data_IF_296006427353
#
_entry.id   IF_296006427353
#
_cell.length_a   1.000
_cell.length_b   1.000
_cell.length_c   1.000
_cell.angle_alpha   90.00
_cell.angle_beta   90.00
_cell.angle_gamma   90.00
#
_symmetry.space_group_name_H-M   'P 1'
#
loop_
_entity.id
_entity.type
_entity.pdbx_description
1 polymer ?
#
# COMPACT_ATOMS: atom_id res chain seq x y z
N UNK A 1 -29.13 -56.32 -30.38
CA UNK A 1 -27.62 -55.62 -30.01
C UNK A 1 -27.54 -53.87 -30.03
N UNK A 2 -28.38 -53.30 -30.96
CA UNK A 2 -28.70 -51.90 -31.00
C UNK A 2 -28.75 -51.29 -29.20
N UNK A 3 -29.81 -51.86 -28.67
CA UNK A 3 -30.26 -51.41 -27.94
C UNK A 3 -29.37 -51.52 -26.01
N UNK A 4 -27.88 -52.21 -26.01
CA UNK A 4 -27.61 -52.35 -25.33
C UNK A 4 -26.26 -51.06 -25.68
N UNK A 5 -25.86 -50.91 -26.87
CA UNK A 5 -25.13 -49.52 -27.31
C UNK A 5 -25.68 -48.60 -26.59
N UNK A 6 -26.95 -48.03 -27.13
CA UNK A 6 -27.85 -46.62 -26.75
C UNK A 6 -27.66 -46.41 -24.65
N UNK A 7 -27.75 -47.97 -24.06
CA UNK A 7 -27.54 -47.66 -22.80
C UNK A 7 -26.50 -47.40 -22.31
N UNK A 8 -24.99 -48.28 -22.80
CA UNK A 8 -23.90 -47.94 -22.60
C UNK A 8 -23.29 -46.33 -22.62
N UNK A 9 -23.53 -46.13 -24.14
CA UNK A 9 -23.38 -44.50 -24.23
C UNK A 9 -24.52 -43.68 -23.52
N UNK A 10 -25.33 -43.84 -22.95
CA UNK A 10 -26.00 -43.05 -21.98
C UNK A 10 -25.44 -43.24 -20.86
N UNK A 11 -25.02 -44.18 -20.11
CA UNK A 11 -24.52 -44.04 -18.73
C UNK A 11 -22.78 -43.18 -18.90
N UNK A 12 -21.90 -43.40 -20.01
CA UNK A 12 -20.84 -42.38 -19.82
C UNK A 12 -20.93 -41.54 -20.40
N UNK A 13 -22.30 -40.40 -20.74
CA UNK A 13 -22.69 -39.15 -21.05
C UNK A 13 -23.24 -38.67 -19.26
N UNK A 14 -23.52 -39.34 -18.61
CA UNK A 14 -23.88 -39.19 -17.02
C UNK A 14 -22.74 -39.05 -16.48
N UNK A 15 -21.87 -40.36 -16.74
CA UNK A 15 -20.65 -40.16 -15.79
C UNK A 15 -19.30 -39.03 -15.88
N UNK A 16 -19.33 -38.05 -17.32
CA UNK A 16 -18.18 -37.14 -18.09
C UNK A 16 -19.41 -36.48 -17.18
N UNK A 17 -20.62 -35.98 -17.31
CA UNK A 17 -21.37 -34.49 -16.65
C UNK A 17 -21.11 -34.16 -15.20
N UNK A 18 -21.30 -35.48 -14.21
CA UNK A 18 -20.67 -35.76 -12.88
C UNK A 18 -19.13 -35.13 -12.54
N UNK A 19 -18.21 -35.46 -13.33
CA UNK A 19 -17.24 -35.23 -13.56
C UNK A 19 -16.76 -33.72 -13.72
N UNK A 20 -17.62 -32.65 -14.56
CA UNK A 20 -17.39 -31.26 -14.72
C UNK A 20 -17.98 -30.79 -13.17
N UNK A 21 -18.63 -31.45 -12.40
CA UNK A 21 -19.42 -30.37 -10.92
C UNK A 21 -18.30 -30.76 -10.21
N UNK A 22 -17.08 -30.83 -10.17
CA UNK A 22 -16.47 -30.95 -8.98
C UNK A 22 -15.03 -30.01 -9.06
N UNK A 23 -15.18 -28.90 -9.88
CA UNK A 23 -14.47 -27.51 -10.12
C UNK A 23 -15.23 -26.97 -8.57
N UNK A 24 -15.22 -27.34 -7.58
CA UNK A 24 -15.51 -26.53 -6.47
C UNK A 24 -14.40 -25.48 -6.31
N UNK A 25 -15.14 -24.69 -6.73
CA UNK A 25 -14.24 -22.84 -6.45
C UNK A 25 -13.77 -22.74 -4.81
N UNK A 26 -12.53 -23.35 -4.63
CA UNK A 26 -11.76 -23.26 -2.97
C UNK A 26 -11.82 -21.47 -2.98
N UNK A 27 -12.77 -21.27 -2.46
CA UNK A 27 -12.99 -19.98 -2.14
C UNK A 27 -12.12 -19.47 -0.77
N UNK A 28 -10.42 -19.07 -1.54
CA UNK A 28 -9.45 -19.00 -0.88
C UNK A 28 -9.98 -17.86 -0.24
N UNK A 29 -9.88 -17.40 1.06
CA UNK A 29 -10.06 -15.94 1.88
C UNK A 29 -8.64 -15.62 1.83
N UNK A 30 -8.86 -14.24 0.80
CA UNK A 30 -7.96 -13.18 0.10
C UNK A 30 -7.72 -11.88 1.78
N UNK A 31 -6.64 -11.74 1.58
CA UNK A 31 -6.08 -10.50 2.49
C UNK A 31 -7.16 -9.17 2.32
N UNK A 32 -7.44 -8.37 3.20
CA UNK A 32 -7.92 -7.33 2.77
C UNK A 32 -6.96 -6.37 2.95
N UNK A 33 -6.50 -5.21 2.07
CA UNK A 33 -5.32 -4.44 1.89
C UNK A 33 -6.19 -2.81 1.59
N UNK A 34 -5.91 -2.43 2.73
CA UNK A 34 -5.78 -0.72 2.29
C UNK A 34 -4.48 -0.47 2.17
N UNK A 35 -4.52 0.88 0.88
CA UNK A 35 -3.25 1.69 0.76
C UNK A 35 -3.80 3.06 0.41
N UNK A 36 -2.86 3.66 1.49
CA UNK A 36 -3.40 5.58 1.62
C UNK A 36 -1.77 6.10 1.38
N UNK A 37 -1.80 6.83 0.20
CA UNK A 37 -0.51 7.78 0.53
C UNK A 37 -0.95 8.91 0.10
N UNK A 38 -1.00 10.26 0.82
CA UNK A 38 -1.63 11.62 0.64
C UNK A 38 -0.57 12.35 1.05
N UNK A 39 -0.37 13.69 0.11
CA UNK A 39 0.28 14.77 0.49
C UNK A 39 -1.19 15.92 1.08
N UNK A 40 -1.11 16.43 1.95
CA UNK A 40 -2.24 17.05 2.39
C UNK A 40 -1.38 18.65 2.60
N UNK A 41 -2.62 19.40 2.71
CA UNK A 41 -2.86 20.47 3.69
C UNK A 41 -2.62 20.56 5.40
N UNK A 42 -2.11 21.50 5.90
CA UNK A 42 -1.95 21.60 7.16
C UNK A 42 -3.49 21.93 7.72
N UNK A 43 -4.08 21.31 8.53
CA UNK A 43 -4.90 22.34 9.15
C UNK A 43 -4.24 23.24 10.17
N UNK A 44 -5.15 24.50 10.58
CA UNK A 44 -4.57 25.16 11.18
C UNK A 44 -4.01 24.83 13.00
N UNK A 45 -4.74 23.91 13.60
CA UNK A 45 -3.80 22.92 14.86
C UNK A 45 -2.76 22.90 14.68
N UNK A 46 -2.60 21.74 13.18
CA UNK A 46 -1.47 21.05 13.28
C UNK A 46 -0.34 22.40 13.05
N UNK A 47 -0.46 23.39 12.34
CA UNK A 47 0.11 24.52 12.00
C UNK A 47 0.88 25.37 13.10
N UNK A 48 -0.06 25.18 14.50
CA UNK A 48 0.19 25.82 15.57
C UNK A 48 1.68 24.87 16.27
N UNK A 49 2.10 24.06 16.15
CA UNK A 49 3.00 23.09 16.68
C UNK A 49 4.02 22.72 15.61
N UNK A 50 4.24 23.51 14.14
CA UNK A 50 5.35 23.98 13.10
C UNK A 50 6.03 24.86 14.18
N UNK A 51 7.23 24.49 14.70
CA UNK A 51 8.32 25.38 15.05
C UNK A 51 8.88 26.19 13.75
N UNK A 52 8.59 27.58 13.69
CA UNK A 52 9.73 28.17 12.30
C UNK A 52 10.71 28.78 12.54
N UNK A 53 11.46 28.37 13.06
CA UNK A 53 12.82 29.11 13.92
C UNK A 53 13.66 28.46 12.29
N UNK A 54 14.24 30.08 12.26
CA UNK A 54 15.16 29.71 10.91
C UNK A 54 14.67 30.20 9.53
N UNK A 55 13.74 29.97 9.41
CA UNK A 55 12.72 30.52 7.66
C UNK A 55 12.64 32.09 7.71
N UNK A 56 12.55 32.55 6.94
CA UNK A 56 11.97 33.86 6.35
C UNK A 56 10.57 33.60 6.15
N UNK A 57 10.04 34.74 7.29
CA UNK A 57 8.20 34.69 7.12
C UNK A 57 7.46 33.82 6.38
N UNK A 58 7.82 32.87 7.29
CA UNK A 58 7.24 31.02 6.88
C UNK A 58 5.48 31.30 7.32
N UNK A 59 4.62 30.83 6.26
CA UNK A 59 3.16 30.71 6.29
C UNK A 59 2.90 29.25 6.24
N UNK A 60 1.91 28.92 6.79
CA UNK A 60 1.05 27.76 6.67
C UNK A 60 1.13 26.95 5.38
N UNK A 61 0.83 27.71 4.28
CA UNK A 61 0.93 26.96 3.04
C UNK A 61 2.43 26.86 2.34
N UNK A 62 3.81 27.00 3.42
CA UNK A 62 4.72 26.28 2.87
C UNK A 62 5.40 25.15 3.44
N UNK A 63 4.03 24.78 4.17
CA UNK A 63 4.47 22.98 4.55
C UNK A 63 3.07 22.14 4.14
N UNK A 64 3.36 20.72 4.08
CA UNK A 64 2.20 19.83 3.68
C UNK A 64 2.45 18.71 4.77
N UNK A 65 1.97 18.07 4.71
CA UNK A 65 1.54 16.69 5.47
C UNK A 65 2.03 15.76 4.53
N UNK A 66 2.77 14.72 4.78
CA UNK A 66 2.33 13.45 4.49
C UNK A 66 2.52 12.12 4.79
N UNK A 67 1.13 11.59 4.53
CA UNK A 67 0.71 10.19 5.03
C UNK A 67 1.15 8.87 4.53
N UNK A 68 1.27 8.06 4.96
CA UNK A 68 1.47 6.69 4.26
C UNK A 68 0.81 5.80 5.40
N UNK A 69 -0.10 4.93 4.67
CA UNK A 69 -0.80 3.77 5.35
C UNK A 69 -1.24 2.68 4.71
N UNK A 70 -0.38 1.63 5.05
CA UNK A 70 -0.74 0.26 4.73
C UNK A 70 -1.30 -0.29 5.95
N UNK A 71 -2.24 -0.90 5.48
CA UNK A 71 -3.11 -1.70 6.77
C UNK A 71 -3.52 -3.30 5.56
N UNK A 72 -2.77 -4.65 6.44
CA UNK A 72 -3.64 -5.36 5.25
C UNK A 72 -4.18 -6.38 6.72
N UNK A 73 -5.37 -6.46 6.87
CA UNK A 73 -6.33 -7.95 7.14
C UNK A 73 -6.76 -8.98 6.44
N UNK A 74 -5.72 -9.82 7.61
CA UNK A 74 -5.92 -11.29 7.21
C UNK A 74 -6.71 -12.51 8.12
N UNK A 75 -6.56 -13.47 7.94
CA UNK A 75 -6.82 -14.85 8.32
C UNK A 75 -6.05 -15.78 8.61
N UNK A 76 -5.82 -16.30 9.18
CA UNK A 76 -4.67 -16.90 10.34
C UNK A 76 -4.10 -18.43 9.18
N UNK A 77 -5.18 -18.23 8.20
CA UNK A 77 -4.44 -19.28 6.63
C UNK A 77 -3.29 -18.76 5.60
N UNK A 78 -3.66 -17.34 6.19
CA UNK A 78 -2.47 -16.33 4.67
C UNK A 78 -1.22 -16.36 5.58
N UNK A 79 -0.14 -16.36 4.71
CA UNK A 79 1.11 -16.15 4.78
C UNK A 79 1.69 -15.10 3.79
N UNK A 80 1.98 -14.43 4.94
CA UNK A 80 1.84 -12.76 4.23
C UNK A 80 3.53 -12.26 4.46
N UNK A 81 3.39 -10.94 3.58
CA UNK A 81 5.17 -10.93 3.89
C UNK A 81 4.92 -9.44 3.14
N UNK A 82 5.05 -8.14 3.93
CA UNK A 82 5.73 -6.79 3.24
C UNK A 82 6.79 -6.26 3.30
N UNK A 83 7.46 -6.18 2.00
CA UNK A 83 9.09 -5.61 1.99
C UNK A 83 8.97 -4.42 1.41
N UNK A 84 9.83 -3.69 2.74
CA UNK A 84 10.44 -2.43 2.64
C UNK A 84 11.66 -2.23 2.28
N UNK A 85 12.80 -1.46 1.87
CA UNK A 85 13.93 -0.95 1.25
C UNK A 85 14.52 -0.92 3.37
N UNK A 86 15.80 -1.89 3.08
CA UNK A 86 16.17 -1.69 4.39
C UNK A 86 16.87 -0.75 5.00
N UNK A 87 16.52 0.49 4.63
CA UNK A 87 16.78 1.60 4.99
C UNK A 87 15.32 2.36 5.73
N UNK A 88 14.10 1.59 5.66
CA UNK A 88 12.88 2.19 6.00
C UNK A 88 12.94 3.18 6.95
N UNK A 89 13.59 3.49 7.98
CA UNK A 89 13.08 4.02 9.02
C UNK A 89 13.92 5.79 8.05
N UNK A 90 14.87 5.59 7.54
CA UNK A 90 15.64 7.24 7.16
C UNK A 90 15.48 7.47 5.42
N UNK A 91 14.43 6.85 5.11
CA UNK A 91 14.05 6.78 3.65
C UNK A 91 13.21 8.15 3.01
N UNK A 92 12.01 8.02 3.87
CA UNK A 92 11.38 8.94 4.21
C UNK A 92 11.86 9.95 3.77
N UNK A 93 12.66 10.95 5.09
CA UNK A 93 13.76 12.27 5.45
C UNK A 93 14.62 12.24 3.96
N UNK A 94 15.00 10.91 3.76
CA UNK A 94 15.83 11.54 2.35
C UNK A 94 15.22 11.48 1.15
N UNK A 95 14.48 11.18 1.03
CA UNK A 95 13.55 10.80 -0.25
C UNK A 95 13.04 12.54 -0.41
N UNK A 96 12.05 13.66 0.59
CA UNK A 96 12.08 14.82 0.37
C UNK A 96 13.14 15.46 0.38
N UNK A 97 14.14 15.27 1.55
CA UNK A 97 15.19 16.32 1.16
C UNK A 97 16.09 16.08 -0.20
N UNK A 98 16.08 14.79 -0.90
CA UNK A 98 16.57 14.66 -2.26
C UNK A 98 16.23 15.49 -3.59
N UNK A 99 14.96 16.47 -3.59
CA UNK A 99 14.63 17.27 -4.15
C UNK A 99 15.65 18.44 -4.69
N UNK A 100 16.18 18.87 -3.66
CA UNK A 100 17.04 19.70 -3.86
C UNK A 100 18.25 19.83 -3.25
N UNK A 101 18.62 18.72 -2.06
CA UNK A 101 19.58 18.59 -1.51
C UNK A 101 19.55 19.72 0.22
N UNK A 102 18.50 20.25 0.30
CA UNK A 102 17.93 20.71 1.68
C UNK A 102 17.28 19.98 3.04
N UNK A 103 17.47 20.36 3.95
CA UNK A 103 16.74 19.64 5.06
C UNK A 103 14.99 20.37 4.39
N UNK A 104 14.52 19.41 3.82
CA UNK A 104 12.57 19.79 4.11
C UNK A 104 12.01 18.77 4.78
N UNK A 105 12.29 18.27 5.36
CA UNK A 105 11.30 17.22 6.43
C UNK A 105 11.48 17.82 8.03
N UNK A 106 10.40 18.13 8.23
CA UNK A 106 10.66 18.85 9.58
C UNK A 106 10.21 18.18 11.27
N UNK A 107 9.53 16.91 11.11
CA UNK A 107 9.28 16.25 12.14
C UNK A 107 7.89 15.50 11.87
N UNK A 108 7.77 13.93 12.44
CA UNK A 108 6.68 13.24 12.37
C UNK A 108 7.13 11.87 13.37
N UNK A 109 6.26 10.69 12.94
CA UNK A 109 6.08 9.66 13.25
C UNK A 109 6.08 8.80 12.57
N UNK A 110 6.44 7.04 12.96
CA UNK A 110 6.22 6.22 12.17
C UNK A 110 5.62 5.07 13.28
N UNK A 111 5.08 4.03 12.63
CA UNK A 111 4.56 3.11 13.82
C UNK A 111 4.15 1.99 12.52
N UNK A 112 4.35 0.88 13.22
CA UNK A 112 4.65 -0.66 12.66
C UNK A 112 3.86 -1.55 13.51
N UNK A 113 2.99 -2.20 13.29
CA UNK A 113 2.15 -3.07 13.93
C UNK A 113 2.28 -4.76 12.77
N UNK A 114 2.98 -5.68 13.27
CA UNK A 114 3.41 -6.93 12.43
C UNK A 114 3.21 -7.73 13.16
N UNK A 115 2.11 -8.28 13.32
CA UNK A 115 1.31 -9.27 14.27
C UNK A 115 1.10 -10.83 13.41
N UNK A 116 1.64 -11.95 13.68
CA UNK A 116 1.36 -13.12 13.20
C UNK A 116 -0.23 -13.35 12.64
N UNK A 117 -0.82 -13.33 13.85
CA UNK A 117 -2.01 -13.35 13.75
C UNK A 117 -2.99 -12.06 13.14
N UNK A 118 -4.14 -12.16 11.95
CA UNK A 118 -5.24 -11.05 12.25
C UNK A 118 -4.78 -9.82 11.46
N UNK A 119 -4.09 -8.94 11.65
CA UNK A 119 -3.21 -7.27 11.22
C UNK A 119 -2.08 -7.21 11.41
N UNK A 120 -1.76 -6.33 9.75
CA UNK A 120 -0.13 -5.70 9.54
C UNK A 120 -0.83 -3.96 9.41
N UNK A 121 -0.15 -3.44 9.91
CA UNK A 121 0.02 -2.05 9.94
C UNK A 121 1.37 -1.38 9.81
N UNK A 122 1.24 -0.73 8.43
CA UNK A 122 2.41 0.30 8.53
C UNK A 122 1.98 2.44 8.51
N UNK A 123 2.45 2.81 9.09
CA UNK A 123 2.06 4.23 9.15
C UNK A 123 2.95 5.22 9.51
N UNK A 124 3.22 5.98 8.23
CA UNK A 124 3.93 7.49 8.69
C UNK A 124 3.43 8.21 8.09
N UNK A 125 3.60 9.47 9.04
CA UNK A 125 2.96 10.84 9.11
C UNK A 125 3.85 11.97 9.73
N UNK A 126 4.14 12.49 8.25
CA UNK A 126 5.19 13.88 8.83
C UNK A 126 4.71 15.26 8.05
N UNK A 127 5.50 16.38 8.60
CA UNK A 127 5.25 17.53 8.10
C UNK A 127 6.81 17.87 7.35
N UNK A 128 6.87 18.30 6.46
CA UNK A 128 7.87 18.85 5.80
C UNK A 128 7.62 20.41 5.14
N UNK A 129 8.28 20.81 4.68
CA UNK A 129 8.71 22.08 3.86
C UNK A 129 8.88 22.30 2.89
N UNK A 130 7.52 22.29 1.60
CA UNK A 130 6.91 22.44 0.70
C UNK A 130 7.17 23.72 0.00
N UNK A 131 7.66 24.61 -0.01
CA UNK A 131 7.92 26.18 -0.38
C UNK A 131 8.80 25.50 -1.61
N UNK A 132 7.97 26.04 -2.85
CA UNK A 132 8.64 26.46 -3.85
C UNK A 132 9.07 25.09 -4.91
N UNK A 133 8.02 23.97 -4.32
CA UNK A 133 8.23 22.52 -4.63
C UNK A 133 7.35 21.94 -5.48
N UNK A 134 7.00 21.52 -6.59
CA UNK A 134 5.83 21.31 -7.30
C UNK A 134 5.55 19.39 -7.31
N UNK A 135 4.24 19.41 -7.45
CA UNK A 135 3.29 17.69 -6.82
C UNK A 135 4.67 17.03 -7.51
N UNK A 136 4.86 17.13 -8.73
CA UNK A 136 6.20 16.30 -9.73
C UNK A 136 7.31 16.14 -9.00
N UNK A 137 7.53 17.16 -8.36
CA UNK A 137 8.64 16.62 -7.96
C UNK A 137 8.72 16.18 -6.67
N UNK A 138 7.84 16.34 -5.80
CA UNK A 138 7.32 15.37 -4.61
C UNK A 138 7.03 13.91 -4.92
N UNK A 139 6.32 13.61 -5.92
CA UNK A 139 6.02 12.11 -6.52
C UNK A 139 7.47 11.80 -7.12
N UNK A 140 8.28 12.54 -7.89
CA UNK A 140 9.43 11.75 -8.26
C UNK A 140 10.49 11.34 -7.10
N UNK A 141 10.33 12.33 -5.65
CA UNK A 141 11.41 12.08 -4.75
C UNK A 141 10.57 10.61 -4.44
N UNK A 142 9.71 10.24 -4.05
CA UNK A 142 8.55 9.52 -3.38
C UNK A 142 9.26 7.72 -4.92
N UNK A 143 9.58 8.50 -5.76
CA UNK A 143 9.98 6.93 -6.73
C UNK A 143 10.62 5.88 -6.51
N UNK A 144 11.74 6.97 -5.36
CA UNK A 144 12.81 6.23 -4.48
C UNK A 144 12.92 5.17 -3.34
N UNK A 145 10.98 4.66 -3.27
CA UNK A 145 10.83 3.93 -2.36
C UNK A 145 9.80 2.56 -2.86
N UNK A 146 10.53 1.75 -3.36
CA UNK A 146 9.62 0.63 -3.85
C UNK A 146 9.16 -0.02 -2.64
N UNK A 147 8.22 -1.01 -2.46
CA UNK A 147 7.71 -1.52 -1.54
C UNK A 147 6.85 -2.87 -2.43
N UNK A 148 6.74 -4.08 -1.59
CA UNK A 148 6.12 -5.52 -2.06
C UNK A 148 5.13 -5.52 -0.75
N UNK A 149 3.96 -6.33 -1.05
CA UNK A 149 3.26 -7.11 -0.54
C UNK A 149 3.09 -8.35 -1.34
N UNK A 150 3.49 -9.32 -0.64
CA UNK A 150 3.01 -10.51 -0.80
C UNK A 150 2.28 -11.61 -0.24
N UNK A 151 1.60 -12.06 -0.49
CA UNK A 151 0.50 -13.42 0.42
C UNK A 151 0.14 -14.74 -0.31
N UNK A 152 0.22 -15.75 0.20
CA UNK A 152 0.18 -16.96 -0.01
C UNK A 152 -0.82 -17.77 1.15
N UNK A 153 -2.31 -18.06 0.19
CA UNK A 153 -2.84 -19.08 0.92
C UNK A 153 -2.62 -20.42 1.34
N UNK A 154 -2.84 -21.19 1.93
CA UNK A 154 -3.05 -23.09 2.48
C UNK A 154 -3.25 -23.51 1.30
N UNK A 155 -3.50 -23.38 -0.05
CA UNK A 155 -4.08 -24.25 -1.07
C UNK A 155 -3.06 -23.70 -2.25
N UNK A 156 -1.87 -22.88 -2.16
CA UNK A 156 -0.46 -22.41 -2.63
C UNK A 156 -0.67 -21.46 -3.48
N UNK A 157 -1.91 -20.80 -3.21
CA UNK A 157 -2.18 -19.58 -4.00
C UNK A 157 -1.19 -18.68 -4.00
N UNK A 158 -0.66 -17.68 -4.69
CA UNK A 158 0.20 -16.72 -4.32
C UNK A 158 0.46 -15.50 -4.84
N UNK A 159 0.18 -14.23 -4.38
CA UNK A 159 -0.24 -13.02 -4.77
C UNK A 159 1.37 -12.46 -4.62
N UNK A 160 1.79 -11.53 -5.55
CA UNK A 160 2.52 -11.15 -5.61
C UNK A 160 2.49 -9.55 -5.99
N UNK A 161 3.02 -8.17 -5.47
CA UNK A 161 2.37 -6.96 -6.16
C UNK A 161 3.78 -5.63 -5.56
N UNK A 162 4.53 -5.54 -6.86
CA UNK A 162 5.15 -4.28 -6.49
C UNK A 162 4.52 -3.07 -7.02
N UNK A 163 4.96 -1.89 -5.62
CA UNK A 163 4.59 -1.22 -6.02
C UNK A 163 5.59 -0.04 -5.68
N UNK A 164 5.27 1.07 -6.05
CA UNK A 164 6.52 2.71 -5.42
C UNK A 164 5.55 3.64 -5.13
N UNK A 165 6.14 4.10 -3.82
CA UNK A 165 5.20 4.83 -3.46
C UNK A 165 4.99 6.12 -4.32
N UNK A 166 6.01 6.83 -5.11
CA UNK A 166 5.67 8.02 -5.65
C UNK A 166 4.73 8.10 -6.77
N UNK A 167 4.16 6.76 -7.30
CA UNK A 167 3.04 6.37 -7.92
C UNK A 167 1.89 6.40 -7.54
N UNK A 168 1.62 6.65 -6.11
CA UNK A 168 0.17 6.47 -5.65
C UNK A 168 -0.01 7.63 -4.56
N UNK A 169 0.98 8.23 -4.51
CA UNK A 169 0.40 9.76 -4.41
C UNK A 169 -0.77 10.27 -4.66
N UNK A 170 -1.83 10.79 -3.96
CA UNK A 170 -2.82 11.80 -3.97
C UNK A 170 -2.50 12.68 -3.29
N UNK A 171 -2.21 14.28 -3.57
CA UNK A 171 -2.61 15.13 -3.43
C UNK A 171 -4.25 15.63 -3.23
N UNK A 172 -3.99 15.62 -1.93
CA UNK A 172 -6.09 16.15 -0.93
C UNK A 172 -6.16 17.70 -0.71
N UNK A 173 -6.55 17.88 -0.80
CA UNK A 173 -7.17 20.06 -0.62
C UNK A 173 -6.07 21.13 -0.89
N UNK A 174 -5.52 20.45 -2.29
CA UNK A 174 -5.18 21.51 -2.53
C UNK A 174 -5.59 22.44 -3.89
N UNK A 175 -5.99 23.61 -3.82
CA UNK A 175 -6.59 24.35 -4.71
C UNK A 175 -5.48 25.11 -5.63
N UNK A 176 -5.73 24.79 -6.74
CA UNK A 176 -4.77 24.91 -8.23
C UNK A 176 -4.65 26.58 -8.53
#
# INVERSE_FOLDING_TARGET
>A
MKHNQTLLFSSLVIVIMMLFITVSCNYSEEPIISLEVQVLELKDEEYKHVGTFGLDNPSKNDFRKFTFNLEMVHSDEIIRKVQFPSFWSDIWKKSINSIDNIDRYWFGNAHTQDNESGQVSYSIEFIFYSYGVSEEEIKTAFHSIPFKILWETKEGFRVENDYIVGDVIEFVGLQL
#
